data_IF_830773463444
#
_entry.id   IF_830773463444
#
_cell.length_a   1.000
_cell.length_b   1.000
_cell.length_c   1.000
_cell.angle_alpha   90.00
_cell.angle_beta   90.00
_cell.angle_gamma   90.00
#
_symmetry.space_group_name_H-M   'P 1'
#
loop_
_entity.id
_entity.type
_entity.pdbx_description
1 polymer ?
#
# COMPACT_ATOMS: atom_id res chain seq x y z
N UNK A 1 33.72 -22.35 -15.18
CA UNK A 1 32.80 -22.56 -14.10
C UNK A 1 32.26 -21.20 -13.65
N UNK A 2 31.40 -20.88 -13.82
CA UNK A 2 30.98 -19.38 -13.42
C UNK A 2 29.46 -19.47 -12.10
N UNK A 3 30.25 -18.67 -11.49
CA UNK A 3 30.09 -18.58 -10.05
C UNK A 3 28.29 -18.17 -9.66
N UNK A 4 27.90 -19.15 -9.20
CA UNK A 4 26.38 -18.60 -9.10
C UNK A 4 26.52 -18.04 -7.87
N UNK A 5 26.26 -16.96 -8.11
CA UNK A 5 25.85 -16.16 -7.14
C UNK A 5 24.47 -16.14 -6.62
N UNK A 6 24.47 -17.12 -5.56
CA UNK A 6 23.17 -17.60 -4.39
C UNK A 6 23.26 -15.93 -3.54
N UNK A 7 21.44 -15.13 -4.29
CA UNK A 7 21.29 -14.26 -3.69
C UNK A 7 21.32 -14.28 -2.20
N UNK A 8 21.98 -13.34 -1.45
CA UNK A 8 21.84 -13.43 0.14
C UNK A 8 20.52 -13.29 0.73
N UNK A 9 20.74 -14.40 1.77
CA UNK A 9 19.39 -13.68 2.87
C UNK A 9 19.04 -12.59 2.68
N UNK A 10 17.62 -12.61 2.86
CA UNK A 10 16.82 -11.28 2.48
C UNK A 10 17.53 -10.33 4.19
N UNK A 11 18.02 -9.51 4.50
CA UNK A 11 18.27 -8.35 5.25
C UNK A 11 17.41 -7.79 5.29
N UNK A 12 16.32 -7.59 6.40
CA UNK A 12 15.29 -6.61 5.96
C UNK A 12 15.98 -5.05 6.38
N UNK A 13 16.03 -4.14 5.22
CA UNK A 13 16.87 -2.74 5.63
C UNK A 13 15.95 -1.93 7.13
N UNK A 14 17.31 -1.22 7.44
CA UNK A 14 16.34 -0.26 8.46
C UNK A 14 14.78 0.24 7.73
N UNK A 15 15.06 1.00 7.16
CA UNK A 15 14.03 1.74 6.00
C UNK A 15 12.73 0.55 5.80
N UNK A 16 12.96 -0.68 5.12
CA UNK A 16 11.73 -1.68 4.83
C UNK A 16 11.32 -1.72 6.73
N UNK A 17 11.71 -1.62 7.44
CA UNK A 17 11.45 -2.22 9.27
C UNK A 17 10.62 -0.84 9.71
N UNK A 18 11.28 0.29 9.01
CA UNK A 18 10.31 1.60 9.52
C UNK A 18 8.72 1.83 8.51
N UNK A 19 9.21 1.44 7.64
CA UNK A 19 7.79 1.32 6.38
C UNK A 19 6.96 0.14 7.08
N UNK A 20 7.17 -0.80 7.33
CA UNK A 20 6.41 -1.92 7.75
C UNK A 20 6.02 -1.19 9.46
N UNK A 21 6.92 -0.44 10.32
CA UNK A 21 6.11 -0.28 11.00
C UNK A 21 5.09 0.59 11.05
N UNK A 22 5.10 2.02 9.80
CA UNK A 22 4.39 2.64 9.90
C UNK A 22 2.97 2.40 8.57
N UNK A 23 2.95 1.35 8.24
CA UNK A 23 2.03 0.36 7.70
C UNK A 23 1.27 0.07 8.63
N UNK A 24 1.73 -0.92 9.89
CA UNK A 24 1.06 -1.45 11.26
C UNK A 24 0.14 -0.30 11.48
N UNK A 25 0.72 0.98 11.79
CA UNK A 25 0.37 2.02 12.31
C UNK A 25 -0.67 2.84 11.61
N UNK A 26 -0.75 2.82 10.36
CA UNK A 26 -1.58 3.51 9.24
C UNK A 26 -2.92 2.24 9.66
N UNK A 27 -2.32 1.42 8.84
CA UNK A 27 -3.93 0.35 9.50
C UNK A 27 -4.65 0.58 11.05
N UNK A 28 -3.76 0.91 11.65
CA UNK A 28 -4.10 1.10 12.66
C UNK A 28 -5.16 2.17 12.65
N UNK A 29 -4.71 3.45 12.60
CA UNK A 29 -5.77 4.28 12.72
C UNK A 29 -6.45 4.00 11.30
N UNK A 30 -6.51 3.61 10.34
CA UNK A 30 -7.96 3.04 9.29
C UNK A 30 -9.00 2.52 10.05
N UNK A 31 -8.80 1.07 11.06
CA UNK A 31 -9.54 0.47 11.70
C UNK A 31 -10.20 0.96 12.86
N UNK A 32 -9.71 2.14 13.48
CA UNK A 32 -10.28 2.93 14.59
C UNK A 32 -10.72 4.32 13.80
N UNK A 33 -11.18 4.14 12.07
CA UNK A 33 -12.07 5.72 10.99
C UNK A 33 -11.18 6.93 11.54
N UNK A 34 -10.40 6.76 11.96
CA UNK A 34 -9.03 7.83 12.09
C UNK A 34 -8.32 8.25 10.73
N UNK A 35 -9.29 8.40 9.73
CA UNK A 35 -8.80 8.14 8.26
C UNK A 35 -7.46 9.19 7.76
N UNK A 36 -7.53 10.62 8.60
CA UNK A 36 -7.08 11.48 8.43
C UNK A 36 -5.66 11.20 8.75
N UNK A 37 -5.20 10.36 10.31
CA UNK A 37 -4.40 9.74 10.29
C UNK A 37 -3.94 9.21 10.14
N UNK A 38 -4.32 8.38 9.43
CA UNK A 38 -4.06 6.88 8.40
C UNK A 38 -3.49 6.98 7.26
N UNK A 39 -4.05 8.15 6.49
CA UNK A 39 -2.79 8.86 5.21
C UNK A 39 -1.92 9.63 5.91
N UNK A 40 -2.12 10.37 6.73
CA UNK A 40 -0.44 10.75 6.97
C UNK A 40 0.69 10.29 7.42
N UNK A 41 0.34 8.98 8.10
CA UNK A 41 1.13 7.70 8.20
C UNK A 41 1.35 7.20 6.84
N UNK A 42 0.46 7.16 6.28
CA UNK A 42 0.94 6.28 5.11
C UNK A 42 1.85 6.93 3.83
N UNK A 43 1.31 8.35 3.74
CA UNK A 43 2.47 9.41 2.91
C UNK A 43 3.84 9.80 3.63
N UNK A 44 3.93 9.06 5.10
CA UNK A 44 5.23 8.94 5.58
C UNK A 44 6.04 7.31 5.12
N UNK A 45 5.22 6.35 4.96
CA UNK A 45 5.66 5.39 4.59
C UNK A 45 5.74 5.05 3.09
N UNK A 46 5.26 6.39 2.03
CA UNK A 46 5.66 6.36 0.83
C UNK A 46 6.56 7.46 0.79
N UNK A 47 7.47 7.87 1.25
CA UNK A 47 8.52 9.02 1.11
C UNK A 47 9.70 7.83 1.32
N UNK A 48 9.65 6.91 2.50
CA UNK A 48 10.71 5.67 2.92
C UNK A 48 10.81 4.84 1.44
N UNK A 49 9.65 4.45 1.35
CA UNK A 49 9.20 3.33 -0.31
C UNK A 49 8.61 3.67 -0.59
N UNK A 50 8.74 4.29 -2.00
CA UNK A 50 7.75 4.48 -3.11
C UNK A 50 7.10 3.45 -3.85
N UNK A 51 7.93 2.50 -4.03
CA UNK A 51 7.76 1.03 -4.57
C UNK A 51 6.64 0.33 -3.73
N UNK A 52 6.47 0.01 -2.53
CA UNK A 52 6.14 -0.56 -1.64
C UNK A 52 4.15 -0.57 -1.74
N UNK A 53 3.91 -1.26 -2.78
CA UNK A 53 2.80 -1.72 -3.09
C UNK A 53 1.41 -1.33 -2.00
N UNK A 54 1.65 -2.24 -0.80
CA UNK A 54 0.63 -1.70 0.06
C UNK A 54 0.57 -0.41 1.17
N UNK A 55 1.34 0.69 0.73
CA UNK A 55 1.33 2.10 0.91
C UNK A 55 -0.14 2.30 0.12
N UNK A 56 0.06 1.87 -1.52
CA UNK A 56 -0.61 2.69 -2.09
C UNK A 56 -2.29 1.87 -1.86
N UNK A 57 -2.38 0.85 -1.37
CA UNK A 57 -3.35 0.08 -0.52
C UNK A 57 -4.23 0.86 0.53
N UNK A 58 -3.45 1.02 1.64
CA UNK A 58 -3.44 1.92 3.14
C UNK A 58 -4.45 3.31 2.49
N UNK A 59 -3.72 4.18 1.30
CA UNK A 59 -3.70 5.34 1.16
C UNK A 59 -5.09 5.52 0.06
N UNK A 60 -5.52 4.18 -0.92
CA UNK A 60 -6.37 4.54 -1.70
C UNK A 60 -8.00 3.69 -0.95
N UNK A 61 -7.73 3.35 -0.03
CA UNK A 61 -8.63 2.69 1.01
C UNK A 61 -8.43 3.68 1.93
N UNK A 62 -7.90 4.45 2.62
CA UNK A 62 -8.43 5.50 3.62
C UNK A 62 -9.21 6.96 2.61
N UNK A 63 -8.55 7.28 1.45
CA UNK A 63 -8.96 8.28 0.48
C UNK A 63 -10.92 7.21 -0.11
N UNK A 64 -11.17 6.54 -0.10
CA UNK A 64 -12.37 5.62 -0.78
C UNK A 64 -13.17 6.17 0.10
N UNK A 65 -13.21 5.82 1.72
CA UNK A 65 -14.08 5.70 2.79
C UNK A 65 -14.22 7.17 2.84
N UNK A 66 -13.61 8.25 2.39
CA UNK A 66 -13.82 9.46 2.33
C UNK A 66 -14.29 9.88 1.22
N UNK A 67 -14.83 9.75 0.49
CA UNK A 67 -15.60 9.58 -0.57
C UNK A 67 -15.06 10.20 -1.46
N UNK A 68 -13.39 9.92 -1.97
CA UNK A 68 -12.48 10.48 -2.32
C UNK A 68 -12.09 10.01 -3.73
N UNK A 69 -13.59 9.06 -4.26
CA UNK A 69 -13.58 8.00 -5.41
C UNK A 69 -12.04 8.05 -6.34
N UNK A 70 -12.17 9.07 -6.97
CA UNK A 70 -11.43 9.72 -8.33
C UNK A 70 -9.56 9.70 -7.77
N UNK A 71 -9.05 9.88 -6.67
CA UNK A 71 -8.00 9.74 -5.93
C UNK A 71 -7.70 8.28 -5.46
N UNK A 72 -8.62 7.87 -5.26
CA UNK A 72 -8.52 6.18 -4.26
C UNK A 72 -8.66 5.19 -5.58
N UNK A 73 -9.39 5.78 -6.68
CA UNK A 73 -8.56 5.02 -8.22
C UNK A 73 -7.69 5.09 -8.13
N UNK A 74 -7.16 6.19 -8.51
CA UNK A 74 -5.28 5.97 -9.42
C UNK A 74 -4.49 5.42 -8.11
N UNK A 75 -4.87 5.83 -6.94
CA UNK A 75 -3.59 5.37 -6.00
C UNK A 75 -3.67 4.14 -5.99
N UNK A 76 -5.14 3.31 -6.12
CA UNK A 76 -5.14 1.74 -6.27
C UNK A 76 -4.84 1.29 -7.48
N UNK A 77 -4.69 1.73 -8.73
CA UNK A 77 -4.25 1.53 -10.07
C UNK A 77 -2.59 1.59 -9.84
N UNK A 78 -1.92 2.57 -9.11
CA UNK A 78 -0.88 2.52 -8.91
C UNK A 78 -0.28 1.54 -8.20
N UNK A 79 -1.21 0.97 -6.92
CA UNK A 79 -0.48 -0.03 -5.65
C UNK A 79 -0.46 -1.10 -6.83
N UNK A 80 -1.49 -1.41 -7.94
CA UNK A 80 -1.34 -2.68 -8.79
C UNK A 80 -0.27 -2.96 -9.55
N UNK A 81 0.20 -1.86 -10.02
CA UNK A 81 1.36 -2.20 -10.99
C UNK A 81 2.21 -2.11 -10.27
N UNK A 82 2.45 -2.21 -8.94
CA UNK A 82 4.06 -2.33 -8.17
C UNK A 82 3.79 -3.76 -7.44
N UNK A 83 2.43 -4.47 -7.25
CA UNK A 83 2.07 -5.55 -6.13
C UNK A 83 2.52 -6.68 -7.53
N UNK A 84 3.63 -6.58 -8.72
CA UNK A 84 4.07 -7.54 -8.73
C UNK A 84 4.59 -8.96 -8.12
N UNK A 85 5.04 -8.57 -7.20
CA UNK A 85 5.92 -9.97 -6.40
C UNK A 85 4.93 -9.90 -4.81
N UNK A 86 3.88 -9.78 -4.98
CA UNK A 86 2.83 -9.65 -3.69
C UNK A 86 1.58 -10.13 -4.34
N UNK A 87 1.25 -11.54 -4.22
CA UNK A 87 -0.28 -11.57 -4.66
C UNK A 87 -1.08 -11.28 -3.98
N UNK A 88 -1.29 -11.04 -2.03
CA UNK A 88 -2.11 -11.05 -1.25
C UNK A 88 -2.69 -9.28 -1.50
N UNK A 89 -1.42 -8.41 -1.75
CA UNK A 89 -1.70 -7.12 -2.21
C UNK A 89 -2.69 -7.10 -3.48
N UNK A 90 -1.88 -7.85 -4.37
CA UNK A 90 -2.30 -7.27 -5.91
C UNK A 90 -4.13 -7.93 -5.47
N UNK A 91 -4.59 -8.72 -4.91
CA UNK A 91 -6.00 -9.21 -4.88
C UNK A 91 -6.67 -8.20 -4.03
N UNK A 92 -6.23 -7.63 -2.90
CA UNK A 92 -7.04 -6.89 -2.38
C UNK A 92 -6.99 -5.39 -2.86
N UNK A 93 -5.79 -5.29 -3.96
CA UNK A 93 -6.38 -3.86 -4.76
C UNK A 93 -7.30 -3.88 -5.95
N UNK A 94 -6.96 -5.06 -6.39
CA UNK A 94 -8.30 -5.56 -7.25
C UNK A 94 -9.70 -5.34 -6.99
N UNK A 95 -10.01 -6.32 -5.38
CA UNK A 95 -11.16 -5.91 -4.73
C UNK A 95 -11.72 -4.48 -4.87
N UNK A 96 -10.91 -3.48 -4.29
CA UNK A 96 -10.80 -2.42 -3.88
C UNK A 96 -11.22 -1.41 -4.95
N UNK A 97 -10.09 -1.59 -6.25
CA UNK A 97 -10.55 -1.16 -7.56
C UNK A 97 -12.29 -1.16 -7.63
N UNK A 98 -12.26 -2.66 -7.95
CA UNK A 98 -14.07 -3.12 -7.85
C UNK A 98 -14.92 -2.37 -7.66
N UNK A 99 -14.70 -2.26 -6.07
CA UNK A 99 -15.42 -1.52 -5.13
C UNK A 99 -15.57 0.00 -5.23
N UNK A 100 -14.46 0.41 -6.22
CA UNK A 100 -14.43 2.00 -6.41
C UNK A 100 -15.26 2.23 -7.54
N UNK A 101 -15.01 1.67 -8.74
CA UNK A 101 -15.91 1.73 -9.72
C UNK A 101 -17.16 1.60 -9.61
N UNK A 102 -17.66 0.60 -8.91
CA UNK A 102 -19.22 0.24 -8.49
C UNK A 102 -19.96 2.04 -7.81
N UNK A 103 -19.31 2.36 -6.92
CA UNK A 103 -19.74 3.70 -5.77
C UNK A 103 -20.03 4.79 -6.71
N UNK A 104 -19.04 4.48 -8.14
CA UNK A 104 -19.71 5.73 -9.27
C UNK A 104 -20.72 6.21 -10.24
N UNK A 105 -21.37 5.07 -9.78
CA UNK A 105 -22.87 4.92 -10.87
C UNK A 105 -23.39 4.69 -9.87
#
# INVERSE_FOLDING_TARGET
MAKKIVPARQTTSPAQRAVSILLQEGWGYYRVENYPRSIAIAERAQRLDPQRAEVYLLLSSSYFVQSKTGLAEHLAQRGLSLSQGDAAIRHKLQSLLVQIRGAVL
#
